data_IF_694974881098
#
_entry.id   IF_694974881098
#
_cell.length_a   1.000
_cell.length_b   1.000
_cell.length_c   1.000
_cell.angle_alpha   90.00
_cell.angle_beta   90.00
_cell.angle_gamma   90.00
#
_symmetry.space_group_name_H-M   'P 1'
#
loop_
_entity.id
_entity.type
_entity.pdbx_description
1 polymer ?
#
# COMPACT_ATOMS: atom_id res chain seq x y z
N UNK A 1 -1.32 6.42 -38.18
CA UNK A 1 -1.51 6.78 -37.03
C UNK A 1 -0.14 7.02 -36.83
N UNK A 2 0.49 8.26 -36.72
CA UNK A 2 1.73 8.93 -35.53
C UNK A 2 1.24 8.62 -34.17
N UNK A 3 2.41 8.82 -33.69
CA UNK A 3 2.95 8.74 -32.30
C UNK A 3 3.69 9.35 -31.59
N UNK A 4 2.96 10.08 -30.82
CA UNK A 4 3.67 11.16 -30.13
C UNK A 4 4.76 10.45 -28.74
N UNK A 5 6.16 10.94 -28.63
CA UNK A 5 7.07 10.60 -27.34
C UNK A 5 6.57 11.64 -26.65
N UNK A 6 6.49 11.15 -25.26
CA UNK A 6 6.13 11.55 -24.30
C UNK A 6 7.28 11.76 -23.05
N UNK A 7 7.41 12.75 -22.31
CA UNK A 7 8.39 12.93 -20.95
C UNK A 7 7.80 11.02 -20.25
N UNK A 8 8.92 10.81 -19.71
CA UNK A 8 8.34 9.63 -18.59
C UNK A 8 7.54 10.40 -17.26
N UNK A 9 6.44 9.89 -17.14
CA UNK A 9 5.58 10.20 -16.22
C UNK A 9 5.11 9.42 -15.53
N UNK A 10 3.59 9.55 -14.72
CA UNK A 10 2.49 9.31 -13.45
C UNK A 10 1.71 9.02 -15.23
N UNK A 11 1.31 8.63 -16.05
CA UNK A 11 0.41 8.34 -16.74
C UNK A 11 -1.14 7.84 -17.00
N UNK A 12 -0.67 6.95 -15.97
CA UNK A 12 -1.67 5.83 -15.69
C UNK A 12 -2.34 6.01 -14.47
N UNK A 13 -3.18 7.52 -14.81
CA UNK A 13 -4.40 7.42 -13.44
C UNK A 13 -5.55 7.30 -14.10
N UNK A 14 -6.73 7.27 -13.53
CA UNK A 14 -6.47 7.49 -11.44
C UNK A 14 -6.31 5.79 -11.38
N UNK A 15 -5.50 5.99 -9.81
CA UNK A 15 -5.18 4.38 -9.63
C UNK A 15 -5.57 4.53 -8.45
N UNK A 16 -6.58 3.35 -7.75
CA UNK A 16 -6.42 2.87 -6.90
C UNK A 16 -5.60 2.93 -5.39
N UNK A 17 -6.23 3.61 -4.00
CA UNK A 17 -5.03 3.70 -3.03
C UNK A 17 -5.49 2.72 -2.09
N UNK A 18 -4.56 1.95 -1.64
CA UNK A 18 -5.11 1.00 -0.64
C UNK A 18 -4.23 0.89 0.49
N UNK A 19 -4.33 0.49 1.49
CA UNK A 19 -3.67 0.87 2.84
C UNK A 19 -3.10 -0.82 3.12
N UNK A 20 -1.54 -0.87 3.66
CA UNK A 20 -0.74 -2.30 3.07
C UNK A 20 -0.50 -2.45 4.45
N UNK A 21 -1.07 -3.38 5.34
CA UNK A 21 -0.34 -3.41 6.52
C UNK A 21 0.62 -4.77 6.69
N UNK A 22 1.81 -4.60 7.12
CA UNK A 22 2.95 -5.98 7.35
C UNK A 22 3.53 -5.68 8.93
N UNK A 23 3.78 -6.88 8.92
CA UNK A 23 4.73 -7.32 10.21
C UNK A 23 6.60 -7.80 10.10
N UNK A 24 6.98 -7.67 11.32
CA UNK A 24 7.82 -8.26 10.93
C UNK A 24 8.11 -9.36 12.15
N UNK A 25 6.90 -9.77 12.12
CA UNK A 25 6.72 -11.14 13.11
C UNK A 25 7.77 -11.11 14.59
N UNK A 26 7.99 -9.76 14.94
CA UNK A 26 8.35 -10.08 16.35
C UNK A 26 7.85 -8.60 16.88
N UNK A 27 6.45 -8.46 16.38
CA UNK A 27 5.89 -7.44 17.81
C UNK A 27 5.53 -5.98 17.21
N UNK A 28 6.32 -5.84 15.80
CA UNK A 28 6.67 -4.23 14.96
C UNK A 28 5.47 -4.75 13.61
N UNK A 29 4.50 -3.66 13.82
CA UNK A 29 3.51 -3.46 12.71
C UNK A 29 3.48 -1.88 12.17
N UNK A 30 3.00 -2.24 10.77
CA UNK A 30 3.44 -0.75 9.97
C UNK A 30 2.26 -1.13 9.32
N UNK A 31 2.16 -0.17 8.75
CA UNK A 31 0.56 0.74 7.28
C UNK A 31 1.50 1.48 6.97
N UNK A 32 0.97 1.05 5.65
CA UNK A 32 1.40 2.28 4.77
C UNK A 32 0.33 2.67 3.50
N UNK A 33 -0.44 3.26 2.67
CA UNK A 33 -0.49 3.77 2.02
C UNK A 33 -0.09 3.69 0.58
N UNK A 34 -0.74 2.83 -0.58
CA UNK A 34 0.12 2.30 -1.37
C UNK A 34 -0.86 2.29 -2.99
N UNK A 35 -0.34 3.60 -3.81
CA UNK A 35 -1.63 3.49 -4.99
C UNK A 35 -0.42 3.24 -5.77
N UNK A 36 0.41 2.37 -6.53
CA UNK A 36 1.57 1.54 -6.65
C UNK A 36 0.99 0.14 -6.46
N UNK A 37 -0.40 0.08 -6.68
CA UNK A 37 -0.74 -1.57 -6.95
C UNK A 37 -1.61 -1.99 -7.66
N UNK A 38 -1.36 -3.42 -8.09
CA UNK A 38 -2.69 -3.38 -9.31
C UNK A 38 -2.70 -4.93 -9.06
N UNK A 39 -3.57 -5.59 -10.61
CA UNK A 39 -3.38 -6.76 -10.21
C UNK A 39 -2.30 -7.19 -11.49
N UNK A 40 -1.94 -8.55 -11.11
CA UNK A 40 -1.08 -9.02 -12.20
C UNK A 40 -1.61 -9.94 -13.11
N UNK A 41 -2.34 -11.10 -12.15
CA UNK A 41 -2.32 -12.25 -13.13
C UNK A 41 -4.29 -12.54 -12.50
N UNK A 42 -4.74 -13.04 -13.22
CA UNK A 42 -6.43 -13.67 -12.89
C UNK A 42 -5.93 -15.21 -12.64
N UNK A 43 -5.11 -15.92 -12.99
CA UNK A 43 -5.18 -17.22 -12.69
C UNK A 43 -3.90 -17.89 -12.83
N UNK A 44 -3.42 -18.54 -11.51
CA UNK A 44 -3.85 -17.99 -10.40
C UNK A 44 -4.13 -16.53 -9.96
N UNK A 45 -4.44 -15.76 -9.14
CA UNK A 45 -5.24 -14.84 -8.91
C UNK A 45 -3.82 -14.07 -8.01
N UNK A 46 -3.37 -13.02 -8.60
CA UNK A 46 -2.11 -12.69 -7.88
C UNK A 46 -2.16 -10.69 -8.15
N UNK A 47 -1.20 -10.23 -7.04
CA UNK A 47 -1.10 -8.92 -7.13
C UNK A 47 0.05 -8.16 -6.69
N UNK A 48 0.14 -7.25 -7.07
CA UNK A 48 1.85 -6.48 -7.15
C UNK A 48 1.54 -5.48 -5.98
N UNK A 49 2.53 -4.74 -5.40
CA UNK A 49 2.62 -3.41 -4.98
C UNK A 49 3.91 -3.45 -5.21
N UNK A 50 4.12 -1.72 -5.66
CA UNK A 50 5.89 -1.28 -5.52
C UNK A 50 5.94 -0.83 -4.12
N UNK A 51 7.00 -0.82 -3.95
CA UNK A 51 7.40 0.18 -2.27
C UNK A 51 8.98 0.67 -2.62
N UNK A 52 9.17 1.83 -2.16
CA UNK A 52 10.38 2.15 -2.45
C UNK A 52 11.54 1.45 -1.25
N UNK A 53 12.52 1.43 -1.57
CA UNK A 53 13.47 0.85 -0.44
C UNK A 53 13.31 2.03 1.01
N UNK A 54 13.15 3.23 0.33
CA UNK A 54 13.31 4.35 1.35
C UNK A 54 11.72 4.32 2.92
N UNK A 55 10.53 3.71 1.99
CA UNK A 55 9.51 3.37 2.91
C UNK A 55 10.27 1.97 4.51
N UNK A 56 9.53 2.95 5.58
CA UNK A 56 9.55 2.42 6.38
C UNK A 56 9.31 0.71 6.47
N UNK A 57 8.38 0.19 5.98
CA UNK A 57 7.80 -1.04 5.31
C UNK A 57 8.61 -1.59 4.94
N UNK A 58 9.32 -1.29 3.83
CA UNK A 58 10.22 -1.96 2.81
C UNK A 58 10.74 -3.32 3.46
N UNK A 59 11.47 -2.71 4.55
CA UNK A 59 12.28 -4.16 5.11
C UNK A 59 11.55 -5.20 5.91
N UNK A 60 10.85 -4.74 6.66
CA UNK A 60 8.97 -5.36 6.91
C UNK A 60 9.17 -6.53 5.72
N UNK A 61 8.73 -6.57 4.74
CA UNK A 61 7.85 -6.66 3.62
C UNK A 61 9.05 -7.66 3.19
N UNK A 62 10.79 -6.98 3.08
CA UNK A 62 11.21 -8.14 2.68
C UNK A 62 11.67 -9.32 4.03
N UNK A 63 11.58 -9.09 5.03
CA UNK A 63 12.12 -10.03 6.16
C UNK A 63 10.78 -11.26 6.31
N UNK A 64 9.45 -11.01 5.65
CA UNK A 64 8.42 -11.92 6.02
C UNK A 64 7.65 -12.12 4.92
N UNK A 65 7.70 -11.33 3.68
CA UNK A 65 7.18 -11.89 2.18
C UNK A 65 5.84 -11.51 2.34
N UNK A 66 5.26 -10.73 3.29
CA UNK A 66 3.94 -11.13 3.61
C UNK A 66 3.57 -9.86 4.02
N UNK A 67 1.89 -9.29 3.47
CA UNK A 67 1.33 -8.13 3.71
C UNK A 67 0.31 -8.56 3.29
N UNK A 68 -1.24 -7.57 4.11
CA UNK A 68 -2.59 -7.45 4.02
C UNK A 68 -3.03 -5.97 3.05
N UNK A 69 -3.86 -6.31 2.13
CA UNK A 69 -4.06 -5.26 1.57
C UNK A 69 -5.92 -4.82 1.49
N UNK A 70 -5.72 -3.54 2.15
CA UNK A 70 -7.07 -3.13 3.14
C UNK A 70 -7.53 -2.26 2.22
N UNK A 71 -8.87 -2.52 1.49
CA UNK A 71 -9.37 -1.77 0.58
C UNK A 71 -9.58 -0.48 1.41
N UNK A 72 -9.99 0.54 0.77
CA UNK A 72 -10.50 2.13 1.08
C UNK A 72 -11.55 2.02 1.20
N UNK A 73 -12.37 3.08 2.18
CA UNK A 73 -13.61 3.32 2.05
C UNK A 73 -13.91 4.87 2.11
N UNK A 74 -15.41 5.86 2.09
CA UNK A 74 -15.10 6.66 2.40
C UNK A 74 -14.28 7.30 3.86
N UNK A 75 -15.26 6.44 5.05
CA UNK A 75 -14.78 6.51 6.43
C UNK A 75 -13.57 6.34 6.49
N UNK A 76 -12.92 5.56 5.52
CA UNK A 76 -11.63 5.75 6.20
C UNK A 76 -10.38 6.32 5.36
N UNK A 77 -11.08 7.50 4.39
CA UNK A 77 -10.04 8.49 4.01
C UNK A 77 -9.15 9.13 4.40
N UNK A 78 -9.66 9.45 5.51
CA UNK A 78 -8.67 10.34 6.43
C UNK A 78 -7.60 9.34 6.64
N UNK A 79 -7.69 8.38 7.51
CA UNK A 79 -6.78 7.39 7.49
C UNK A 79 -5.83 7.10 6.56
N UNK A 80 -6.27 6.90 5.07
CA UNK A 80 -5.77 6.51 3.97
C UNK A 80 -4.83 7.50 4.01
N UNK A 81 -5.12 9.14 3.48
CA UNK A 81 -4.10 9.84 3.78
C UNK A 81 -3.11 9.90 4.44
N UNK A 82 -3.33 9.90 5.98
CA UNK A 82 -2.56 10.26 7.08
C UNK A 82 -1.38 9.08 6.92
N UNK A 83 -1.56 7.90 6.71
CA UNK A 83 -0.67 6.34 6.40
C UNK A 83 0.04 7.56 4.83
N UNK A 84 -0.77 8.27 4.25
CA UNK A 84 0.24 8.38 2.81
C UNK A 84 1.39 9.40 3.05
N UNK A 85 1.12 10.12 4.04
CA UNK A 85 1.68 11.64 4.40
C UNK A 85 2.77 11.76 5.00
N UNK A 86 2.50 10.39 6.41
CA UNK A 86 3.14 9.92 7.61
C UNK A 86 4.12 8.65 7.23
N UNK A 87 5.39 8.30 8.01
CA UNK A 87 6.02 7.41 7.88
C UNK A 87 6.28 6.59 9.46
N UNK A 88 6.26 5.29 9.49
CA UNK A 88 6.22 4.31 10.63
C UNK A 88 7.66 4.95 11.28
N UNK A 89 8.17 5.16 10.93
CA UNK A 89 9.71 5.83 11.13
C UNK A 89 9.12 6.60 12.11
N UNK A 90 8.10 8.09 12.13
CA UNK A 90 7.82 8.82 13.08
C UNK A 90 6.83 8.62 13.78
N UNK A 91 5.66 7.80 13.21
CA UNK A 91 4.37 7.87 14.09
C UNK A 91 4.02 5.85 14.09
N UNK A 92 3.54 5.65 15.22
CA UNK A 92 2.96 4.34 15.29
C UNK A 92 1.94 3.88 14.22
N UNK A 93 2.16 3.87 13.11
CA UNK A 93 0.62 3.73 12.17
C UNK A 93 -0.08 2.65 12.87
N UNK A 94 0.28 1.33 13.29
CA UNK A 94 -0.41 0.07 13.66
C UNK A 94 -1.67 0.98 14.27
N UNK A 95 -1.61 1.81 15.26
CA UNK A 95 -2.31 2.40 16.00
C UNK A 95 -3.62 2.97 15.46
N UNK A 96 -3.99 2.62 14.26
CA UNK A 96 -4.89 3.11 13.20
C UNK A 96 -5.53 2.34 12.88
N UNK A 97 -6.59 2.26 13.48
CA UNK A 97 -7.50 0.95 13.79
C UNK A 97 -8.53 1.03 12.47
N UNK A 98 -7.69 0.27 10.94
CA UNK A 98 -8.70 0.41 9.73
C UNK A 98 -8.62 -1.15 9.81
N UNK A 99 -8.49 -1.98 10.66
CA UNK A 99 -8.38 -3.27 10.67
C UNK A 99 -9.93 -4.02 10.41
N UNK A 100 -10.77 -3.49 10.79
CA UNK A 100 -12.06 -3.63 11.25
C UNK A 100 -12.54 -4.78 10.38
N UNK A 101 -13.06 -5.81 11.15
CA UNK A 101 -13.13 -7.22 10.83
C UNK A 101 -14.46 -7.03 9.77
N UNK A 102 -14.64 -6.13 8.98
CA UNK A 102 -15.79 -5.82 8.34
C UNK A 102 -14.82 -6.76 6.85
N UNK A 103 -14.74 -7.70 7.37
CA UNK A 103 -14.31 -8.90 6.00
C UNK A 103 -15.97 -9.13 5.62
N UNK A 104 -15.59 -9.08 4.28
CA UNK A 104 -16.65 -9.42 3.30
C UNK A 104 -16.98 -11.07 3.81
#
# INVERSE_FOLDING_TARGET
>A
MEKETWKAGNMLYPLPAVMVSVSDGEGNDNIITVAWAGTVCTNPPMVSISVRPSRFSYDMLRKTGEFVINLTTEKLAYATDYCGVRSGRDVDLSLIHISEPTRP
#
